data_IF_821839588558
#
_entry.id   IF_821839588558
#
_cell.length_a   1.000
_cell.length_b   1.000
_cell.length_c   1.000
_cell.angle_alpha   90.00
_cell.angle_beta   90.00
_cell.angle_gamma   90.00
#
_symmetry.space_group_name_H-M   'P 1'
#
loop_
_entity.id
_entity.type
_entity.pdbx_description
1 polymer ?
#
# COMPACT_ATOMS: atom_id res chain seq x y z
N UNK A 1 26.54 -24.50 1.73
CA UNK A 1 24.97 -24.72 1.19
C UNK A 1 23.73 -24.29 2.46
N UNK A 2 23.33 -23.07 2.17
CA UNK A 2 21.78 -22.91 2.77
C UNK A 2 21.17 -23.89 2.73
N UNK A 3 20.35 -24.18 3.63
CA UNK A 3 19.69 -25.38 3.88
C UNK A 3 17.97 -24.89 3.05
N UNK A 4 17.71 -26.03 2.24
CA UNK A 4 16.80 -25.80 1.29
C UNK A 4 14.89 -25.79 1.98
N UNK A 5 14.80 -24.67 2.45
CA UNK A 5 13.50 -23.79 2.37
C UNK A 5 12.90 -24.26 1.26
N UNK A 6 11.47 -24.85 0.99
CA UNK A 6 11.18 -24.92 -0.74
C UNK A 6 10.92 -23.09 -0.87
N UNK A 7 11.55 -23.01 -2.18
CA UNK A 7 11.12 -21.72 -3.05
C UNK A 7 9.91 -21.77 -3.86
N UNK A 8 8.82 -22.51 -3.38
CA UNK A 8 7.79 -22.13 -3.77
C UNK A 8 6.67 -22.11 -3.26
N UNK A 9 6.99 -21.14 -1.29
CA UNK A 9 6.12 -20.38 -0.83
C UNK A 9 6.88 -19.26 -0.18
N UNK A 10 7.61 -18.85 -0.78
CA UNK A 10 8.56 -17.60 -0.08
C UNK A 10 7.75 -16.53 -1.14
N UNK A 11 6.86 -15.85 -0.49
CA UNK A 11 6.01 -14.53 -1.33
C UNK A 11 7.61 -13.92 -1.36
N UNK A 12 7.58 -13.44 -2.53
CA UNK A 12 8.88 -11.79 -2.97
C UNK A 12 7.63 -10.83 -3.02
N UNK A 13 7.69 -10.19 -1.86
CA UNK A 13 7.53 -9.11 -1.54
C UNK A 13 8.21 -7.51 -2.52
N UNK A 14 7.52 -7.13 -3.30
CA UNK A 14 8.62 -5.68 -4.18
C UNK A 14 7.52 -4.60 -3.65
N UNK A 15 8.35 -3.52 -3.20
CA UNK A 15 7.35 -2.32 -3.32
C UNK A 15 6.95 -1.61 -4.46
N UNK A 16 5.37 -1.94 -4.65
CA UNK A 16 4.42 -1.31 -5.37
C UNK A 16 4.44 0.34 -5.51
N UNK A 17 4.47 0.87 -4.87
CA UNK A 17 3.71 2.26 -4.64
C UNK A 17 4.09 2.89 -3.21
N UNK A 18 4.65 4.34 -3.52
CA UNK A 18 4.62 5.14 -2.02
C UNK A 18 3.72 6.24 -1.89
N UNK A 19 3.15 6.48 -1.18
CA UNK A 19 2.46 8.20 -1.21
C UNK A 19 2.26 9.01 0.38
N UNK A 20 2.90 9.94 0.33
CA UNK A 20 3.54 10.88 1.23
C UNK A 20 4.11 11.90 0.70
N UNK A 21 4.56 12.97 1.82
CA UNK A 21 5.53 14.25 1.25
C UNK A 21 6.72 13.95 0.57
N UNK A 22 7.83 14.71 -0.17
CA UNK A 22 8.67 14.31 -0.76
C UNK A 22 9.84 14.45 0.49
N UNK A 23 9.77 15.55 1.01
CA UNK A 23 10.55 15.70 2.00
C UNK A 23 10.28 15.33 3.64
N UNK A 24 11.33 15.11 4.41
CA UNK A 24 10.98 14.66 5.83
C UNK A 24 10.04 15.48 6.89
N UNK A 25 9.52 16.60 6.03
CA UNK A 25 8.56 17.81 7.54
C UNK A 25 7.31 16.87 6.83
N UNK A 26 6.48 16.12 7.92
CA UNK A 26 5.34 15.31 8.47
C UNK A 26 4.81 16.22 9.33
N UNK A 27 3.77 16.48 9.19
CA UNK A 27 2.78 17.37 10.44
C UNK A 27 2.18 16.39 10.66
N UNK A 28 1.93 16.21 12.01
CA UNK A 28 0.99 15.23 12.82
C UNK A 28 -0.26 15.15 12.58
N UNK A 29 -0.85 16.19 12.33
CA UNK A 29 -2.09 15.94 11.17
C UNK A 29 -2.35 14.80 9.95
N UNK A 30 -1.42 14.50 9.21
CA UNK A 30 -0.87 13.86 8.29
C UNK A 30 -0.04 12.44 8.82
N UNK A 31 -0.56 12.29 10.11
CA UNK A 31 0.23 11.14 10.70
C UNK A 31 -0.96 9.87 10.29
N UNK A 32 -0.78 9.05 9.49
CA UNK A 32 -2.06 7.54 9.09
C UNK A 32 -2.35 7.06 10.59
N UNK A 33 -3.20 7.15 11.10
CA UNK A 33 -3.85 6.40 12.22
C UNK A 33 -4.73 5.45 11.86
N UNK A 34 -4.99 5.21 10.61
CA UNK A 34 -6.08 3.80 10.45
C UNK A 34 -5.76 3.41 9.10
N UNK A 35 -6.21 2.46 8.79
CA UNK A 35 -6.24 1.55 7.25
C UNK A 35 -7.36 0.43 7.49
N UNK A 36 -7.84 0.53 5.95
CA UNK A 36 -8.72 -0.48 6.14
C UNK A 36 -9.15 -0.19 4.58
N UNK A 37 -9.28 -2.30 4.23
CA UNK A 37 -9.85 -2.45 2.85
C UNK A 37 -11.72 -3.03 2.67
N UNK A 38 -11.78 -2.55 2.06
CA UNK A 38 -13.30 -2.84 1.46
C UNK A 38 -13.34 -4.57 1.49
N UNK A 39 -14.52 -4.77 1.63
CA UNK A 39 -14.85 -6.55 1.49
C UNK A 39 -14.30 -7.30 0.41
N UNK A 40 -13.74 -6.25 -0.65
CA UNK A 40 -13.75 -7.16 -1.75
C UNK A 40 -12.06 -6.60 -2.23
N UNK A 41 -11.62 -5.86 -1.14
CA UNK A 41 -10.06 -5.05 -1.79
C UNK A 41 -9.93 -4.30 -2.61
N UNK A 42 -10.75 -3.96 -3.70
CA UNK A 42 -10.89 -3.06 -4.20
C UNK A 42 -10.72 -1.37 -4.08
N UNK A 43 -11.19 -1.38 -2.82
CA UNK A 43 -10.88 -0.09 -2.22
C UNK A 43 -10.08 0.04 -1.11
N UNK A 44 -9.13 1.05 -0.66
CA UNK A 44 -8.16 0.92 0.58
C UNK A 44 -8.77 2.53 0.85
N UNK A 45 -9.47 2.43 2.41
CA UNK A 45 -9.47 3.57 3.22
C UNK A 45 -8.87 3.91 3.76
N UNK A 46 -7.77 4.98 3.90
CA UNK A 46 -6.71 5.91 4.78
C UNK A 46 -7.79 6.63 5.88
N UNK A 47 -7.44 6.58 7.02
CA UNK A 47 -7.34 8.02 8.10
C UNK A 47 -6.21 8.55 8.47
N UNK A 48 -5.92 10.02 8.78
CA UNK A 48 -5.03 10.43 9.46
C UNK A 48 -5.80 11.23 11.23
N UNK A 49 -4.56 11.84 11.36
CA UNK A 49 -5.12 12.42 12.86
C UNK A 49 -5.33 13.92 12.62
N UNK A 50 -5.66 14.09 11.61
CA UNK A 50 -6.18 15.56 11.18
C UNK A 50 -7.38 15.28 11.08
N UNK A 51 -8.08 13.99 10.98
CA UNK A 51 -9.49 13.47 10.59
C UNK A 51 -9.86 13.28 9.10
N UNK A 52 -8.57 13.80 7.65
CA UNK A 52 -9.03 13.51 6.38
C UNK A 52 -9.29 11.99 6.10
N UNK A 53 -9.99 11.68 5.45
CA UNK A 53 -10.26 10.53 4.83
C UNK A 53 -9.87 10.38 3.34
N UNK A 54 -8.94 9.56 2.91
CA UNK A 54 -8.46 8.89 1.65
C UNK A 54 -8.81 8.20 1.09
N UNK A 55 -9.39 7.93 0.62
CA UNK A 55 -10.13 6.19 -0.26
C UNK A 55 -9.19 6.27 -1.83
N UNK A 56 -8.24 5.30 -1.69
CA UNK A 56 -7.65 4.69 -3.06
C UNK A 56 -8.32 3.84 -3.80
N UNK A 57 -8.56 3.82 -4.79
CA UNK A 57 -9.14 2.93 -5.76
C UNK A 57 -8.02 1.71 -6.26
N UNK A 58 -8.10 -0.13 -6.54
CA UNK A 58 -7.08 -0.13 -6.87
C UNK A 58 -7.00 0.19 -8.34
N UNK A 59 -5.94 0.39 -9.09
CA UNK A 59 -5.52 0.51 -10.81
C UNK A 59 -6.16 -0.90 -10.99
N UNK A 60 -6.73 -0.88 -12.35
CA UNK A 60 -7.03 -2.53 -12.93
C UNK A 60 -5.63 -1.89 -14.43
N UNK A 61 -4.59 -2.40 -14.58
CA UNK A 61 -3.52 -2.75 -15.25
C UNK A 61 -4.27 -3.29 -16.59
N UNK A 62 -4.16 -2.02 -17.02
CA UNK A 62 -4.43 -3.06 -19.12
C UNK A 62 -3.57 -3.05 -20.03
N UNK A 63 -2.85 -4.48 -19.21
CA UNK A 63 -1.92 -5.07 -19.95
C UNK A 63 -2.10 -4.73 -21.74
N UNK A 64 -0.79 -3.34 -22.29
CA UNK A 64 -1.04 -3.29 -23.88
C UNK A 64 0.03 -4.08 -24.07
N UNK A 65 -0.75 -5.22 -25.17
CA UNK A 65 0.92 -6.38 -25.46
C UNK A 65 0.88 -5.57 -26.79
N UNK A 66 1.95 -5.25 -26.62
CA UNK A 66 2.85 -4.96 -28.30
C UNK A 66 3.31 -5.85 -28.59
#
# INVERSE_FOLDING_TARGET
MPDSINDGDLLDWYPSQVKGPVDDEVQEADLISTIEFNQDGELLAVGDKGGRIVVFQREQQVIIII
#
